data_IF_769352770970
#
_entry.id   IF_769352770970
#
_cell.length_a   1.000
_cell.length_b   1.000
_cell.length_c   1.000
_cell.angle_alpha   90.00
_cell.angle_beta   90.00
_cell.angle_gamma   90.00
#
_symmetry.space_group_name_H-M   'P 1'
#
loop_
_entity.id
_entity.type
_entity.pdbx_description
1 polymer ?
#
# COMPACT_ATOMS: atom_id res chain seq x y z
N UNK A 1 8.66 10.46 -8.90
CA UNK A 1 7.22 10.22 -8.11
C UNK A 1 6.84 8.95 -9.23
N UNK A 2 6.79 7.94 -8.57
CA UNK A 2 7.01 6.71 -9.08
C UNK A 2 5.14 6.23 -9.10
N UNK A 3 4.28 7.17 -8.62
CA UNK A 3 3.23 6.80 -8.82
C UNK A 3 2.55 7.65 -10.26
N UNK A 4 3.71 8.95 -10.40
CA UNK A 4 2.91 9.85 -11.22
C UNK A 4 1.50 11.22 -10.67
N UNK A 5 1.57 10.96 -9.53
CA UNK A 5 0.60 12.06 -8.86
C UNK A 5 1.00 12.98 -9.22
N UNK A 6 -0.11 13.61 -9.45
CA UNK A 6 -0.42 15.38 -10.29
C UNK A 6 -0.79 16.30 -9.35
N UNK A 7 -0.08 17.72 -9.47
CA UNK A 7 -0.87 18.71 -9.15
C UNK A 7 -2.40 19.16 -9.26
N UNK A 8 -3.06 19.08 -8.03
CA UNK A 8 -4.70 19.17 -8.53
C UNK A 8 -5.24 18.42 -8.67
N UNK A 9 -4.56 16.94 -8.13
CA UNK A 9 -5.56 15.82 -7.75
C UNK A 9 -6.48 15.48 -6.57
N UNK A 10 -6.92 14.98 -5.90
CA UNK A 10 -7.80 15.05 -5.07
C UNK A 10 -7.65 13.61 -4.31
N UNK A 11 -7.19 13.04 -2.83
CA UNK A 11 -6.68 11.82 -2.24
C UNK A 11 -7.89 11.90 -1.12
N UNK A 12 -8.87 10.74 -1.09
CA UNK A 12 -9.41 10.59 -0.18
C UNK A 12 -8.69 9.94 1.24
N UNK A 13 -8.52 11.22 2.33
CA UNK A 13 -7.17 11.09 2.98
C UNK A 13 -8.01 10.18 4.20
N UNK A 14 -7.83 9.04 4.82
CA UNK A 14 -8.50 7.93 5.68
C UNK A 14 -7.85 7.83 6.31
N UNK A 15 -6.17 8.07 6.61
CA UNK A 15 -4.90 7.96 7.84
C UNK A 15 -4.40 9.04 7.51
N UNK A 16 -5.15 10.21 8.60
CA UNK A 16 -5.01 11.54 8.79
C UNK A 16 -3.10 12.15 8.05
N UNK A 17 -1.91 11.04 8.58
CA UNK A 17 -0.68 11.56 8.26
C UNK A 17 -0.72 12.24 7.01
N UNK A 18 -1.45 11.38 6.11
CA UNK A 18 -1.64 11.68 4.46
C UNK A 18 -2.05 13.18 3.98
N UNK A 19 -3.34 13.59 5.12
CA UNK A 19 -3.53 14.98 4.55
C UNK A 19 -2.86 16.07 4.96
N UNK A 20 -1.51 15.75 5.70
CA UNK A 20 -0.68 16.40 6.36
C UNK A 20 0.47 17.04 4.80
N UNK A 21 0.65 15.66 4.53
CA UNK A 21 1.90 15.72 3.27
C UNK A 21 1.30 15.92 2.11
N UNK A 22 -0.37 16.02 1.57
CA UNK A 22 -0.95 16.32 0.44
C UNK A 22 -0.58 17.38 -0.38
N UNK A 23 -1.07 18.46 0.81
CA UNK A 23 -0.68 19.99 -0.30
C UNK A 23 1.03 20.04 -0.28
N UNK A 24 1.53 18.99 0.29
CA UNK A 24 3.28 19.90 -0.29
C UNK A 24 3.34 19.03 -1.80
N UNK A 25 2.65 18.26 -2.30
CA UNK A 25 2.10 17.92 -3.84
C UNK A 25 1.40 18.69 -4.17
N UNK A 26 0.88 19.58 -3.84
CA UNK A 26 -0.53 20.44 -4.54
C UNK A 26 -1.78 19.56 -4.51
N UNK A 27 -1.94 18.26 -3.73
CA UNK A 27 -2.76 17.13 -3.85
C UNK A 27 -4.20 17.91 -2.51
N UNK A 28 -5.71 17.79 -2.91
CA UNK A 28 -5.98 18.01 -2.32
C UNK A 28 -6.73 17.27 -1.55
N UNK A 29 -6.85 17.25 0.21
CA UNK A 29 -7.05 16.02 0.69
C UNK A 29 -8.43 16.40 1.20
N UNK A 30 -9.09 14.96 0.89
CA UNK A 30 -11.06 15.73 1.40
C UNK A 30 -10.68 14.20 2.34
N UNK A 31 -11.29 14.59 3.74
CA UNK A 31 -11.53 13.97 4.72
C UNK A 31 -12.91 13.44 5.50
N UNK A 32 -12.81 11.92 5.16
CA UNK A 32 -14.19 11.19 4.98
C UNK A 32 -15.06 11.59 6.40
N UNK A 33 -16.05 11.46 6.23
CA UNK A 33 -16.62 11.60 8.00
C UNK A 33 -16.63 10.08 8.49
N UNK A 34 -15.62 9.64 9.06
CA UNK A 34 -15.27 8.25 9.92
C UNK A 34 -14.42 8.79 11.23
N UNK A 35 -13.98 7.84 11.94
CA UNK A 35 -13.31 7.68 13.29
C UNK A 35 -11.90 6.81 12.51
N UNK A 36 -10.70 7.76 12.45
CA UNK A 36 -9.58 7.17 11.41
C UNK A 36 -9.11 6.25 12.61
N UNK A 37 -9.45 5.91 13.95
CA UNK A 37 -9.10 5.03 15.44
C UNK A 37 -10.07 3.87 15.12
N UNK A 38 -10.88 3.95 14.41
CA UNK A 38 -12.23 2.76 14.31
C UNK A 38 -12.19 2.49 13.37
N UNK A 39 -11.41 2.17 11.96
CA UNK A 39 -11.82 2.11 10.74
C UNK A 39 -12.95 1.37 10.32
N UNK A 40 -12.92 0.10 11.19
CA UNK A 40 -14.21 -0.61 11.29
C UNK A 40 -15.48 -0.06 11.29
N UNK A 41 -16.16 0.61 12.05
CA UNK A 41 -17.07 1.34 12.29
C UNK A 41 -17.43 1.97 11.29
N UNK A 42 -16.57 2.29 9.93
CA UNK A 42 -17.01 3.57 8.56
C UNK A 42 -17.63 3.13 7.83
N UNK A 43 -18.96 4.55 7.32
CA UNK A 43 -19.92 3.84 6.89
C UNK A 43 -19.81 4.09 5.60
N UNK A 44 -19.57 2.99 4.85
CA UNK A 44 -19.46 2.70 3.52
C UNK A 44 -20.06 3.73 2.57
N UNK A 45 -21.21 3.94 2.67
CA UNK A 45 -22.00 4.55 1.56
C UNK A 45 -21.30 5.96 2.18
N UNK A 46 -21.10 6.54 2.48
CA UNK A 46 -20.51 8.31 3.21
C UNK A 46 -19.13 7.90 2.21
N UNK A 47 -18.30 6.51 2.12
CA UNK A 47 -17.12 6.75 2.19
C UNK A 47 -17.19 6.85 0.43
N UNK A 48 -18.09 5.94 -0.18
CA UNK A 48 -18.59 5.86 -1.68
C UNK A 48 -19.00 7.43 -2.16
N UNK A 49 -19.96 8.37 -1.25
CA UNK A 49 -20.47 9.21 -1.87
C UNK A 49 -19.55 10.05 -2.04
N UNK A 50 -18.65 9.93 -0.98
CA UNK A 50 -17.74 10.82 -0.60
C UNK A 50 -16.76 10.93 -2.32
N UNK A 51 -16.35 9.76 -2.84
CA UNK A 51 -15.46 9.42 -3.35
C UNK A 51 -16.08 9.87 -5.22
N UNK A 52 -17.22 9.83 -5.15
CA UNK A 52 -18.33 10.13 -6.03
C UNK A 52 -18.07 11.96 -5.69
N UNK A 53 -18.50 12.60 -5.14
CA UNK A 53 -18.79 13.78 -5.45
C UNK A 53 -17.66 14.50 -5.25
N UNK A 54 -16.65 14.61 -4.61
CA UNK A 54 -15.29 15.11 -4.80
C UNK A 54 -14.57 14.40 -5.96
N UNK A 55 -14.91 13.96 -6.51
CA UNK A 55 -14.19 13.31 -7.62
C UNK A 55 -12.87 12.48 -7.42
N UNK A 56 -12.90 12.13 -6.46
CA UNK A 56 -11.36 11.31 -5.76
C UNK A 56 -10.82 10.91 -7.15
N UNK A 57 -9.50 11.03 -7.34
CA UNK A 57 -8.49 10.12 -8.03
C UNK A 57 -7.51 9.54 -7.22
N UNK A 58 -6.99 9.40 -6.19
CA UNK A 58 -6.28 9.04 -5.23
C UNK A 58 -6.96 8.64 -3.72
N UNK A 59 -6.91 7.45 -3.42
CA UNK A 59 -7.23 6.88 -2.42
C UNK A 59 -6.34 6.03 -1.45
N UNK A 60 -5.80 6.52 -0.42
CA UNK A 60 -4.92 5.81 0.60
C UNK A 60 -5.64 5.54 1.70
N UNK A 61 -5.82 3.59 2.13
CA UNK A 61 -6.66 3.28 3.04
C UNK A 61 -5.91 1.58 3.44
N UNK A 62 -6.61 1.46 4.46
CA UNK A 62 -6.75 -0.13 5.06
C UNK A 62 -7.40 -1.03 4.24
N UNK A 63 -7.03 -2.41 4.46
CA UNK A 63 -7.53 -3.36 3.92
C UNK A 63 -9.19 -3.14 4.38
N UNK A 64 -9.36 -3.38 5.75
CA UNK A 64 -10.68 -3.24 6.17
C UNK A 64 -11.47 -1.94 5.79
N UNK A 65 -10.77 -0.84 5.15
CA UNK A 65 -11.92 0.49 4.68
C UNK A 65 -12.43 -0.09 2.61
N UNK A 66 -11.03 -0.51 2.10
CA UNK A 66 -10.72 -1.11 0.76
C UNK A 66 -11.90 -2.07 0.79
N UNK A 67 -12.28 -3.17 2.12
CA UNK A 67 -13.35 -3.92 2.22
C UNK A 67 -14.91 -3.39 1.94
N UNK A 68 -14.69 -2.45 2.87
CA UNK A 68 -16.15 -1.60 3.29
C UNK A 68 -16.28 -0.72 1.63
N UNK A 69 -15.39 -0.23 1.13
CA UNK A 69 -15.98 0.75 0.03
C UNK A 69 -16.28 -0.55 -1.40
N UNK A 70 -15.35 -1.50 -1.32
CA UNK A 70 -15.79 -3.09 -2.32
C UNK A 70 -16.74 -3.36 -2.44
N UNK A 71 -17.43 -3.83 -0.75
CA UNK A 71 -18.75 -4.14 -0.61
C UNK A 71 -20.18 -3.10 -1.09
N UNK A 72 -19.91 -1.79 -0.78
CA UNK A 72 -21.19 -0.96 -1.04
C UNK A 72 -20.67 -0.71 -2.91
N UNK A 73 -19.95 -0.44 -3.42
CA UNK A 73 -20.12 -0.58 -4.60
C UNK A 73 -20.44 -1.35 -5.68
N UNK A 74 -20.18 -2.95 -4.81
CA UNK A 74 -20.52 -4.26 -5.81
C UNK A 74 -22.15 -3.97 -5.31
N UNK A 75 -22.77 -4.52 -3.67
CA UNK A 75 -24.06 -4.16 -4.00
C UNK A 75 -25.01 -3.22 -4.87
N UNK A 76 -24.44 -1.89 -4.73
CA UNK A 76 -25.09 -0.50 -5.47
C UNK A 76 -24.84 -0.62 -7.20
N UNK A 77 -23.68 -2.23 -7.47
CA UNK A 77 -23.32 -1.78 -9.26
C UNK A 77 -22.47 0.04 -9.33
N UNK A 78 -21.68 0.65 -8.85
CA UNK A 78 -20.99 1.76 -8.51
C UNK A 78 -20.09 1.15 -9.27
N UNK A 79 -19.48 1.79 -10.16
CA UNK A 79 -17.95 1.98 -10.36
C UNK A 79 -17.32 3.69 -9.99
N UNK A 80 -16.37 3.15 -9.72
CA UNK A 80 -15.23 4.22 -9.01
C UNK A 80 -14.77 4.74 -10.71
N UNK A 81 -15.02 5.48 -11.08
CA UNK A 81 -13.81 5.51 -12.97
C UNK A 81 -12.80 6.81 -12.94
N UNK A 82 -12.94 7.39 -12.19
CA UNK A 82 -12.04 8.73 -11.44
C UNK A 82 -11.35 8.40 -11.02
N UNK A 83 -10.80 7.17 -10.06
CA UNK A 83 -9.70 6.87 -8.84
C UNK A 83 -8.55 6.20 -10.21
N UNK A 84 -7.70 7.06 -10.00
CA UNK A 84 -6.37 6.50 -10.73
C UNK A 84 -5.39 5.54 -9.89
N UNK A 85 -5.76 5.67 -8.54
CA UNK A 85 -4.70 4.93 -7.31
C UNK A 85 -5.29 4.69 -5.90
N UNK A 86 -5.68 3.50 -6.16
CA UNK A 86 -6.03 2.86 -4.56
C UNK A 86 -4.96 2.26 -4.05
N UNK A 87 -4.27 3.05 -2.48
CA UNK A 87 -3.76 2.20 -2.19
C UNK A 87 -4.06 1.46 -0.75
N UNK A 88 -3.76 0.34 -0.84
CA UNK A 88 -4.14 -0.60 0.58
C UNK A 88 -2.77 -0.96 1.48
N UNK A 89 -2.84 -0.38 2.71
CA UNK A 89 -1.98 -0.80 3.35
C UNK A 89 -1.96 -0.58 4.96
N UNK A 90 -1.15 -0.91 5.32
CA UNK A 90 -1.27 -1.19 7.26
C UNK A 90 -1.15 -2.82 7.89
N UNK A 91 -1.95 -3.23 6.59
CA UNK A 91 -2.13 -4.86 6.80
C UNK A 91 -1.79 -5.66 5.45
N UNK A 92 -2.13 -6.97 5.35
CA UNK A 92 -1.84 -7.58 4.09
C UNK A 92 -3.05 -7.76 3.61
N UNK A 93 -3.34 -7.70 2.48
CA UNK A 93 -4.56 -7.65 1.63
C UNK A 93 -4.71 -8.82 1.37
N UNK A 94 -6.06 -9.11 1.14
CA UNK A 94 -6.36 -10.98 0.62
C UNK A 94 -6.51 -11.06 -1.02
N UNK A 95 -6.04 -11.54 -1.90
CA UNK A 95 -5.83 -11.18 -3.18
C UNK A 95 -7.63 -10.97 -3.36
N UNK A 96 -8.33 -11.81 -3.21
CA UNK A 96 -10.00 -11.34 -3.56
C UNK A 96 -10.71 -9.80 -3.36
N UNK A 97 -10.24 -9.56 -2.22
CA UNK A 97 -10.31 -7.73 -1.70
C UNK A 97 -9.71 -7.04 -2.95
N UNK A 98 -8.09 -7.63 -3.48
CA UNK A 98 -7.82 -6.61 -4.34
C UNK A 98 -8.33 -6.98 -5.85
N UNK A 99 -8.86 -8.13 -6.40
CA UNK A 99 -9.59 -7.92 -7.38
C UNK A 99 -10.98 -7.46 -7.31
N UNK A 100 -11.30 -7.57 -6.04
CA UNK A 100 -12.72 -6.58 -5.87
C UNK A 100 -12.73 -5.32 -6.54
N UNK A 101 -11.75 -4.43 -5.78
CA UNK A 101 -11.27 -3.06 -6.08
C UNK A 101 -10.83 -3.27 -7.38
N UNK A 102 -9.92 -3.58 -7.98
CA UNK A 102 -10.17 -3.86 -9.15
C UNK A 102 -10.93 -3.75 -10.20
N UNK A 103 -12.16 -4.30 -9.74
CA UNK A 103 -13.61 -4.47 -10.78
C UNK A 103 -14.47 -3.00 -10.98
N UNK A 104 -14.05 -2.50 -9.70
CA UNK A 104 -14.80 -1.04 -9.24
C UNK A 104 -14.15 0.08 -9.85
N UNK A 105 -12.66 -0.39 -10.29
CA UNK A 105 -11.98 1.41 -10.33
C UNK A 105 -11.27 0.75 -11.81
N UNK A 106 -11.86 0.60 -12.84
CA UNK A 106 -11.79 0.05 -14.37
C UNK A 106 -10.77 0.72 -14.66
N UNK A 107 -10.16 2.25 -14.68
CA UNK A 107 -9.58 2.97 -14.99
C UNK A 107 -8.15 2.93 -14.24
N UNK A 108 -8.12 2.48 -12.79
CA UNK A 108 -7.26 2.79 -12.03
C UNK A 108 -6.23 1.58 -11.85
N UNK A 109 -5.81 1.53 -10.92
CA UNK A 109 -4.85 0.47 -10.10
C UNK A 109 -4.67 0.31 -8.66
N UNK A 110 -4.68 -0.94 -8.45
CA UNK A 110 -4.84 -1.30 -7.04
C UNK A 110 -3.71 -1.24 -6.29
N UNK A 111 -2.89 -0.46 -5.42
CA UNK A 111 -1.42 -0.69 -5.16
C UNK A 111 -1.24 -1.04 -3.43
N UNK A 112 -0.73 -2.14 -3.60
CA UNK A 112 0.28 -2.65 -1.78
C UNK A 112 1.27 -2.26 -1.83
N UNK A 113 1.83 -1.01 -1.08
CA UNK A 113 2.89 -0.55 -0.68
C UNK A 113 3.39 -1.55 0.68
N UNK A 114 4.63 -2.02 0.79
CA UNK A 114 5.23 -2.71 1.61
C UNK A 114 6.52 -1.80 2.20
N UNK A 115 6.23 -1.69 3.68
CA UNK A 115 7.63 -0.97 4.35
C UNK A 115 7.31 -1.11 5.63
N UNK A 116 7.64 -0.14 6.65
CA UNK A 116 7.71 -0.65 8.28
C UNK A 116 7.69 1.22 8.35
N UNK A 117 7.45 1.45 9.58
CA UNK A 117 8.02 3.07 9.98
C UNK A 117 9.50 3.28 9.77
N UNK A 118 10.59 2.41 10.16
CA UNK A 118 11.41 2.76 9.36
C UNK A 118 12.42 2.73 8.16
N UNK A 119 11.26 2.34 7.01
CA UNK A 119 11.42 2.23 5.98
C UNK A 119 10.46 2.49 5.14
N UNK A 120 9.87 3.22 4.91
CA UNK A 120 8.62 3.20 3.97
C UNK A 120 8.40 4.17 2.95
N UNK A 121 8.40 4.07 1.87
CA UNK A 121 8.02 2.65 1.28
C UNK A 121 8.93 2.17 0.68
N UNK A 122 9.23 0.56 0.80
CA UNK A 122 10.17 -0.09 0.52
C UNK A 122 10.24 -0.64 -0.73
N UNK A 123 9.23 -1.18 -1.48
CA UNK A 123 8.45 -2.29 -2.58
C UNK A 123 6.94 -1.62 -2.78
N UNK A 124 6.65 -2.25 -3.84
CA UNK A 124 5.59 -1.87 -4.19
C UNK A 124 4.79 -3.12 -5.07
N UNK A 125 3.33 -3.80 -4.78
CA UNK A 125 2.72 -4.64 -5.89
C UNK A 125 1.41 -4.15 -6.28
N UNK A 126 1.32 -4.43 -7.50
CA UNK A 126 -0.23 -3.38 -7.93
C UNK A 126 -1.07 -5.39 -8.29
N UNK A 127 -2.17 -4.69 -8.59
CA UNK A 127 -3.00 -5.77 -8.37
C UNK A 127 -2.78 -6.96 -9.43
N UNK A 128 -2.15 -6.55 -10.56
CA UNK A 128 -1.73 -7.17 -11.72
C UNK A 128 -0.47 -8.54 -10.92
N UNK A 129 0.29 -7.92 -10.07
CA UNK A 129 1.19 -8.87 -9.31
C UNK A 129 0.58 -9.86 -8.63
N UNK A 130 -0.29 -9.47 -8.03
CA UNK A 130 -1.00 -9.96 -6.98
C UNK A 130 -1.99 -11.12 -7.40
N UNK A 131 -3.01 -11.06 -8.38
CA UNK A 131 -3.37 -11.57 -9.72
C UNK A 131 -3.12 -12.87 -9.43
N UNK A 132 -1.49 -12.74 -10.21
CA UNK A 132 -0.93 -13.34 -11.02
C UNK A 132 0.11 -14.64 -10.17
N UNK A 133 0.56 -14.18 -8.95
CA UNK A 133 0.62 -14.79 -7.83
C UNK A 133 -0.54 -15.34 -6.80
N UNK A 134 -1.62 -15.21 -7.13
CA UNK A 134 -2.58 -15.93 -6.20
C UNK A 134 -3.09 -17.24 -5.59
N UNK A 135 -2.67 -17.92 -7.07
CA UNK A 135 -2.44 -19.19 -6.49
C UNK A 135 -1.03 -19.62 -5.09
N UNK A 136 -0.04 -19.50 -5.55
CA UNK A 136 0.64 -19.28 -4.99
C UNK A 136 0.31 -18.95 -3.23
N UNK A 137 -0.18 -17.30 -3.14
CA UNK A 137 -1.08 -16.96 -2.03
C UNK A 137 -1.36 -17.91 -1.24
N UNK A 138 -2.29 -18.72 -2.02
CA UNK A 138 -3.59 -19.17 -1.48
C UNK A 138 -2.76 -20.97 -0.64
N UNK A 139 -1.96 -21.19 -1.34
CA UNK A 139 -0.77 -22.37 -0.83
C UNK A 139 -0.03 -22.03 0.12
N UNK A 140 0.13 -20.71 0.63
CA UNK A 140 0.87 -20.26 1.89
C UNK A 140 2.22 -19.87 1.60
N UNK A 141 1.94 -19.32 0.66
CA UNK A 141 3.82 -19.15 -0.18
C UNK A 141 4.17 -17.92 0.22
N UNK A 142 3.60 -17.19 0.91
CA UNK A 142 3.62 -15.69 1.52
C UNK A 142 2.82 -14.63 1.14
N UNK A 143 2.94 -13.35 0.83
CA UNK A 143 2.05 -12.40 0.52
C UNK A 143 3.01 -11.89 -0.73
N UNK A 144 2.54 -11.46 -2.18
CA UNK A 144 3.37 -10.98 -2.96
C UNK A 144 3.63 -9.26 -2.28
N UNK A 145 4.97 -8.79 -2.23
CA UNK A 145 5.51 -7.67 -1.72
C UNK A 145 5.83 -6.54 -2.99
N UNK A 146 5.94 -7.41 -4.23
CA UNK A 146 6.04 -6.06 -5.49
C UNK A 146 7.60 -5.93 -5.96
N UNK A 147 7.94 -5.13 -6.22
CA UNK A 147 9.37 -4.48 -6.59
C UNK A 147 9.87 -3.59 -5.84
N UNK A 148 11.28 -3.29 -5.48
CA UNK A 148 11.93 -2.44 -4.97
C UNK A 148 11.13 -1.27 -5.43
N UNK A 149 10.67 0.14 -4.98
CA UNK A 149 10.93 1.49 -5.50
C UNK A 149 12.61 1.90 -5.82
N UNK A 150 12.30 3.22 -6.43
CA UNK A 150 13.62 3.61 -7.43
C UNK A 150 14.37 3.84 -5.83
N UNK A 151 15.55 3.29 -6.04
CA UNK A 151 16.49 3.76 -4.83
C UNK A 151 16.28 2.95 -3.71
N UNK A 152 15.94 2.16 -3.42
CA UNK A 152 16.00 0.81 -2.95
C UNK A 152 16.51 -0.34 -3.22
N UNK A 153 16.51 -1.35 -2.64
CA UNK A 153 17.87 -2.13 -2.85
C UNK A 153 16.91 -3.51 -1.59
N UNK A 154 16.34 -4.67 -1.80
CA UNK A 154 16.20 -5.82 -0.91
C UNK A 154 17.01 -6.66 -1.41
N UNK A 155 17.91 -7.12 -0.70
CA UNK A 155 18.54 -8.67 -0.31
C UNK A 155 17.77 -9.48 0.71
N UNK A 156 18.35 -10.90 0.38
CA UNK A 156 17.80 -12.09 1.14
C UNK A 156 18.71 -12.83 2.15
N UNK A 157 19.11 -12.68 3.26
CA UNK A 157 20.08 -13.33 4.04
C UNK A 157 19.23 -14.54 4.69
N UNK A 158 20.28 -15.46 5.32
CA UNK A 158 20.42 -16.22 6.17
C UNK A 158 19.35 -15.87 7.62
N UNK A 159 18.50 -16.31 7.57
CA UNK A 159 17.82 -16.30 9.48
C UNK A 159 19.13 -16.00 10.35
N UNK A 160 19.77 -14.89 10.71
CA UNK A 160 20.81 -14.70 12.07
C UNK A 160 20.30 -13.88 12.90
N UNK A 161 20.70 -15.22 14.25
CA UNK A 161 20.06 -14.25 15.61
C UNK A 161 21.15 -12.65 16.11
N UNK A 162 22.14 -12.58 14.97
CA UNK A 162 23.42 -11.44 15.70
C UNK A 162 22.97 -10.61 14.40
N UNK A 163 23.11 -9.28 15.02
CA UNK A 163 23.35 -8.34 13.51
C UNK A 163 24.63 -8.10 12.91
N UNK A 164 24.16 -8.17 11.98
CA UNK A 164 25.60 -7.69 11.04
C UNK A 164 25.70 -6.78 10.38
N UNK A 165 27.18 -5.92 10.20
CA UNK A 165 27.15 -4.83 9.10
C UNK A 165 27.32 -5.06 7.79
N UNK A 166 27.40 -4.55 7.03
CA UNK A 166 27.48 -4.63 5.38
C UNK A 166 28.64 -4.45 5.48
N UNK A 167 29.81 -5.62 4.57
CA UNK A 167 31.16 -5.85 4.69
C UNK A 167 31.87 -6.26 5.92
N UNK A 168 31.01 -6.34 7.24
CA UNK A 168 32.26 -7.02 8.21
C UNK A 168 31.02 -7.81 8.61
N UNK A 169 31.78 -9.39 8.75
CA UNK A 169 30.55 -10.47 9.23
C UNK A 169 29.63 -11.11 8.61
N UNK A 170 29.42 -10.36 7.00
CA UNK A 170 28.14 -10.01 6.26
C UNK A 170 27.99 -11.43 6.15
N UNK A 171 26.76 -12.38 6.50
CA UNK A 171 26.36 -13.83 5.95
C UNK A 171 26.35 -13.32 3.87
N UNK A 172 26.60 -14.71 3.76
CA UNK A 172 26.53 -14.47 1.72
C UNK A 172 24.75 -14.37 1.63
N UNK A 173 24.54 -13.36 0.04
CA UNK A 173 22.84 -13.16 0.15
C UNK A 173 22.24 -14.31 -0.39
N UNK A 174 21.33 -15.00 -0.03
CA UNK A 174 20.28 -16.20 -0.65
C UNK A 174 19.85 -16.16 -1.83
N UNK A 175 19.92 -17.46 -2.72
CA UNK A 175 19.86 -17.44 -3.77
C UNK A 175 18.01 -17.17 -3.94
N UNK A 176 17.82 -17.40 -4.82
CA UNK A 176 16.43 -16.88 -5.63
C UNK A 176 15.85 -17.85 -5.25
N UNK A 177 14.60 -17.79 -4.91
CA UNK A 177 13.76 -19.01 -4.09
C UNK A 177 13.39 -19.68 -2.74
N UNK A 178 15.19 -19.19 -2.22
CA UNK A 178 15.06 -19.61 -1.26
C UNK A 178 15.10 -18.56 0.37
N UNK A 179 14.44 -18.80 1.23
CA UNK A 179 13.52 -18.36 2.55
C UNK A 179 14.75 -17.37 3.43
N UNK A 180 14.75 -16.47 3.67
CA UNK A 180 15.61 -15.78 4.50
C UNK A 180 14.48 -14.37 5.33
N UNK A 181 15.83 -13.75 6.13
CA UNK A 181 15.44 -12.26 5.92
C UNK A 181 15.43 -11.23 5.05
N UNK A 182 14.53 -10.02 5.14
CA UNK A 182 14.60 -9.04 4.02
C UNK A 182 15.32 -7.97 4.79
N UNK A 183 16.64 -7.65 4.02
CA UNK A 183 17.40 -6.48 4.07
C UNK A 183 17.06 -5.42 3.17
N UNK A 184 16.95 -4.36 3.62
CA UNK A 184 16.62 -3.01 2.94
C UNK A 184 17.77 -2.01 3.01
N UNK A 185 18.17 -1.44 2.15
CA UNK A 185 19.12 -0.48 1.95
C UNK A 185 18.72 0.65 0.94
N UNK A 186 18.46 2.05 1.50
CA UNK A 186 18.34 2.96 0.68
C UNK A 186 18.18 4.10 1.28
N UNK A 187 17.55 5.32 0.17
CA UNK A 187 17.47 6.90 1.09
C UNK A 187 15.97 6.25 2.00
N UNK A 188 15.22 5.63 1.71
CA UNK A 188 13.88 5.41 2.51
C UNK A 188 14.43 4.93 4.45
N UNK A 189 15.58 4.40 4.39
CA UNK A 189 15.63 3.95 5.74
C UNK A 189 16.38 4.92 6.78
N UNK A 190 15.33 4.71 7.72
CA UNK A 190 15.90 5.51 9.30
C UNK A 190 17.41 5.11 9.77
N UNK A 191 17.96 6.21 9.64
CA UNK A 191 19.49 5.57 10.65
C UNK A 191 19.51 5.40 11.75
N UNK A 192 18.16 6.29 12.18
CA UNK A 192 18.36 6.16 14.00
C UNK A 192 16.97 6.75 14.35
N UNK A 193 16.96 6.01 15.84
CA UNK A 193 15.23 7.41 16.06
C UNK A 193 16.08 7.88 16.88
N UNK A 194 14.73 9.36 16.96
CA UNK A 194 15.07 10.72 17.73
C UNK A 194 15.95 10.29 18.96
N UNK A 195 16.64 10.70 19.46
CA UNK A 195 17.41 10.35 20.92
C UNK A 195 17.30 9.14 21.76
N UNK A 196 17.29 7.84 20.94
CA UNK A 196 17.63 6.89 21.46
C UNK A 196 19.28 6.65 21.00
#
# INVERSE_FOLDING_TARGET
NDFGIQKGEKDLATLPIFALFNPALGVTSVIPDMNPGKPSSADPQKLTQAIQEFEITTAFTSPIIGKKIAASCNSQKISLSDIKRFFLAGAPAHPSLVKDLAKIIPNGKVFLPYGATEALPVSIADHIDVNNLAKDIALGNGSCLGRPLTGNSIRIYPNTFSPFESGINCPKELRKGEVGEICVSGSVVSKEYFRM
#
